data_IF_025788726583
#
_entry.id   IF_025788726583
#
_cell.length_a   1.000
_cell.length_b   1.000
_cell.length_c   1.000
_cell.angle_alpha   90.00
_cell.angle_beta   90.00
_cell.angle_gamma   90.00
#
_symmetry.space_group_name_H-M   'P 1'
#
loop_
_entity.id
_entity.type
_entity.pdbx_description
1 polymer ?
#
# COMPACT_ATOMS: atom_id res chain seq x y z
N UNK A 1 -26.09 86.76 -0.53
CA UNK A 1 -26.80 85.52 -0.84
C UNK A 1 -26.18 84.28 -1.44
N UNK A 2 -25.75 83.23 -0.95
CA UNK A 2 -24.40 82.24 -1.81
C UNK A 2 -25.81 81.12 -2.69
N UNK A 3 -24.74 80.92 -3.93
CA UNK A 3 -25.44 80.07 -4.73
C UNK A 3 -25.31 78.55 -4.51
N UNK A 4 -25.77 77.73 -3.76
CA UNK A 4 -25.12 76.06 -3.92
C UNK A 4 -25.20 75.59 -5.29
N UNK A 5 -23.55 74.78 -5.28
CA UNK A 5 -23.06 73.92 -6.30
C UNK A 5 -23.75 72.33 -6.21
N UNK A 6 -24.42 71.81 -7.21
CA UNK A 6 -24.59 70.58 -6.96
C UNK A 6 -23.68 69.62 -6.42
N UNK A 7 -24.36 68.69 -6.02
CA UNK A 7 -23.50 67.12 -4.94
C UNK A 7 -23.03 66.75 -6.18
N UNK A 8 -21.51 66.08 -6.42
CA UNK A 8 -21.09 65.11 -7.98
C UNK A 8 -20.99 63.84 -7.01
N UNK A 9 -21.91 62.97 -6.85
CA UNK A 9 -21.78 61.46 -6.63
C UNK A 9 -20.86 61.11 -7.25
N UNK A 10 -19.51 60.57 -7.28
CA UNK A 10 -18.88 59.83 -7.43
C UNK A 10 -18.87 58.31 -7.01
N UNK A 11 -19.89 57.86 -8.39
CA UNK A 11 -19.53 56.28 -8.33
C UNK A 11 -18.60 55.69 -8.18
N UNK A 12 -17.57 55.15 -7.25
CA UNK A 12 -16.65 54.32 -7.32
C UNK A 12 -17.44 52.94 -7.19
N UNK A 13 -17.27 52.37 -8.65
CA UNK A 13 -17.14 50.94 -9.15
C UNK A 13 -16.05 50.65 -8.76
N UNK A 14 -16.11 49.52 -7.76
CA UNK A 14 -15.17 49.12 -7.31
C UNK A 14 -15.16 47.32 -8.16
N UNK A 15 -14.43 47.60 -9.61
CA UNK A 15 -14.61 46.04 -9.99
C UNK A 15 -13.92 45.08 -9.22
N UNK A 16 -14.78 44.15 -8.56
CA UNK A 16 -14.15 42.92 -8.32
C UNK A 16 -13.92 42.33 -9.50
N UNK A 17 -12.64 42.41 -9.38
CA UNK A 17 -11.87 41.36 -10.51
C UNK A 17 -12.10 39.90 -9.59
N UNK A 18 -13.12 38.74 -10.05
CA UNK A 18 -12.38 37.01 -9.79
C UNK A 18 -11.44 37.24 -9.74
N UNK A 19 -10.00 36.44 -8.83
CA UNK A 19 -9.22 35.97 -8.81
C UNK A 19 -9.46 34.46 -9.31
N UNK A 20 -9.31 34.39 -10.82
CA UNK A 20 -9.43 33.46 -11.25
C UNK A 20 -7.92 32.62 -10.83
N UNK A 21 -8.34 31.91 -9.47
CA UNK A 21 -7.28 30.75 -8.94
C UNK A 21 -7.46 29.56 -10.24
N UNK A 22 -6.73 29.60 -11.20
CA UNK A 22 -6.20 28.46 -11.96
C UNK A 22 -5.69 27.20 -10.59
N UNK A 23 -6.79 27.07 -10.56
CA UNK A 23 -7.36 25.41 -9.87
C UNK A 23 -6.95 24.79 -11.91
N UNK A 24 -5.76 25.15 -12.08
CA UNK A 24 -5.42 23.38 -12.54
C UNK A 24 -6.28 22.38 -12.10
N UNK A 25 -7.14 21.91 -12.49
CA UNK A 25 -7.73 20.37 -12.26
C UNK A 25 -6.84 19.81 -12.63
N UNK A 26 -5.42 19.51 -11.49
CA UNK A 26 -4.74 18.20 -11.56
C UNK A 26 -5.79 16.93 -11.06
N UNK A 27 -6.00 16.70 -11.70
CA UNK A 27 -6.82 15.33 -12.06
C UNK A 27 -6.16 14.40 -11.10
N UNK A 28 -6.79 13.17 -10.62
CA UNK A 28 -5.83 12.78 -9.72
C UNK A 28 -4.28 11.84 -11.04
N UNK A 29 -3.37 12.48 -10.27
CA UNK A 29 -1.98 11.75 -11.20
C UNK A 29 -2.25 10.92 -10.51
N UNK A 30 -2.64 9.33 -11.53
CA UNK A 30 -1.97 8.31 -11.49
C UNK A 30 -0.36 8.04 -11.96
N UNK A 31 0.10 8.65 -10.81
CA UNK A 31 1.74 8.51 -10.93
C UNK A 31 1.43 7.13 -10.61
N UNK A 32 2.00 6.06 -11.25
CA UNK A 32 2.29 4.65 -11.07
C UNK A 32 3.34 4.75 -11.36
N UNK A 33 3.55 4.89 -10.08
CA UNK A 33 5.04 4.95 -9.47
C UNK A 33 6.18 3.19 -9.94
N UNK A 34 6.98 3.49 -10.74
CA UNK A 34 7.74 2.33 -10.87
C UNK A 34 8.07 1.63 -9.69
N UNK A 35 8.15 0.31 -9.87
CA UNK A 35 8.25 -0.48 -8.50
C UNK A 35 10.12 -0.33 -7.63
N UNK A 36 9.97 0.20 -7.09
CA UNK A 36 11.89 0.82 -6.79
C UNK A 36 12.69 -0.68 -6.48
N UNK A 37 11.73 -1.77 -5.58
CA UNK A 37 12.56 -2.63 -5.27
C UNK A 37 12.64 -4.30 -6.23
N UNK A 38 13.11 -4.96 -6.18
CA UNK A 38 12.89 -6.42 -7.25
C UNK A 38 12.93 -5.85 -8.50
N UNK A 39 14.41 -5.31 -9.09
CA UNK A 39 14.92 -4.54 -10.19
C UNK A 39 13.78 -3.84 -11.26
N UNK A 40 13.08 -3.31 -10.30
CA UNK A 40 11.97 -2.64 -11.04
C UNK A 40 10.70 -3.45 -11.33
N UNK A 41 10.46 -4.41 -11.21
CA UNK A 41 9.45 -5.39 -11.57
C UNK A 41 8.47 -5.57 -10.58
N UNK A 42 7.63 -6.02 -10.82
CA UNK A 42 6.25 -6.57 -9.82
C UNK A 42 6.54 -8.47 -9.72
N UNK A 43 7.01 -8.79 -8.89
CA UNK A 43 7.25 -10.18 -8.52
C UNK A 43 6.00 -10.83 -9.40
N UNK A 44 6.57 -12.15 -9.79
CA UNK A 44 5.51 -13.58 -10.55
C UNK A 44 4.67 -13.82 -8.63
N UNK A 45 3.45 -14.08 -8.46
CA UNK A 45 2.96 -15.13 -7.31
C UNK A 45 3.70 -15.96 -6.76
N UNK A 46 4.43 -16.17 -5.64
CA UNK A 46 5.04 -17.02 -4.85
C UNK A 46 4.34 -18.73 -5.44
N UNK A 47 5.44 -19.59 -5.40
CA UNK A 47 4.99 -20.71 -6.21
C UNK A 47 4.86 -21.40 -4.71
N UNK A 48 4.38 -22.99 -4.79
CA UNK A 48 4.79 -23.72 -3.85
C UNK A 48 5.93 -24.24 -3.36
N UNK A 49 6.97 -24.55 -4.92
CA UNK A 49 8.03 -25.13 -4.93
C UNK A 49 8.76 -23.85 -4.44
N UNK A 50 8.70 -22.65 -4.43
CA UNK A 50 9.70 -21.34 -4.29
C UNK A 50 9.21 -20.53 -3.00
N UNK A 51 8.22 -20.98 -2.19
CA UNK A 51 8.03 -20.73 -0.85
C UNK A 51 9.10 -21.70 0.26
N UNK A 52 10.50 -22.59 -0.51
CA UNK A 52 11.27 -23.15 0.52
C UNK A 52 11.14 -21.97 1.50
N UNK A 53 10.75 -22.82 2.60
CA UNK A 53 10.93 -21.92 3.96
C UNK A 53 12.08 -21.37 4.01
N UNK A 54 12.02 -19.95 5.16
CA UNK A 54 13.35 -19.41 5.94
C UNK A 54 14.91 -19.29 5.09
N UNK A 55 14.50 -19.41 3.43
CA UNK A 55 15.66 -19.47 2.81
C UNK A 55 15.96 -17.75 3.07
N UNK A 56 17.08 -17.57 4.07
CA UNK A 56 17.47 -16.50 3.74
C UNK A 56 18.40 -15.75 2.59
N UNK A 57 18.33 -14.85 2.04
CA UNK A 57 19.41 -14.00 1.00
C UNK A 57 20.55 -14.48 1.10
N UNK A 58 21.45 -14.69 0.78
CA UNK A 58 22.95 -14.81 0.65
C UNK A 58 23.78 -13.80 -0.18
N UNK A 59 24.53 -12.72 0.21
CA UNK A 59 24.92 -11.89 -0.80
C UNK A 59 26.75 -12.69 -0.42
N UNK A 60 27.76 -12.02 -1.66
CA UNK A 60 28.89 -12.42 -2.02
C UNK A 60 29.75 -11.70 -1.23
N UNK A 61 29.57 -10.96 0.04
CA UNK A 61 30.24 -10.50 0.95
C UNK A 61 30.27 -11.25 2.31
N UNK A 62 29.27 -12.26 2.22
CA UNK A 62 28.89 -13.50 3.02
C UNK A 62 27.89 -12.26 4.56
N UNK A 63 27.59 -11.61 3.85
CA UNK A 63 25.95 -10.93 4.53
C UNK A 63 24.83 -12.24 4.67
N UNK A 64 24.28 -12.02 4.99
CA UNK A 64 22.53 -12.87 4.58
C UNK A 64 21.10 -11.75 5.50
N UNK A 65 20.24 -11.82 4.54
CA UNK A 65 18.65 -11.31 4.81
C UNK A 65 17.90 -12.33 4.95
N UNK A 66 17.26 -12.08 6.48
CA UNK A 66 16.38 -13.50 6.82
C UNK A 66 15.15 -12.83 6.95
N UNK A 67 15.06 -11.68 6.87
CA UNK A 67 13.50 -10.73 6.40
C UNK A 67 12.92 -11.12 5.33
N UNK A 68 11.43 -11.59 5.47
CA UNK A 68 10.29 -11.52 4.27
C UNK A 68 10.54 -10.58 2.88
N UNK A 69 11.39 -11.09 2.21
CA UNK A 69 11.31 -10.04 0.85
C UNK A 69 11.72 -10.52 -0.40
N UNK A 70 11.64 -9.52 -1.38
CA UNK A 70 11.25 -10.45 -3.03
C UNK A 70 12.70 -9.56 -3.60
N UNK A 71 13.87 -10.40 -4.39
CA UNK A 71 14.89 -10.14 -5.17
C UNK A 71 14.54 -11.19 -5.71
N UNK A 72 15.43 -10.48 -7.31
CA UNK A 72 15.31 -11.45 -8.37
C UNK A 72 13.79 -12.01 -8.77
N UNK A 73 13.07 -11.87 -8.25
CA UNK A 73 12.00 -12.10 -8.62
C UNK A 73 11.28 -13.83 -7.99
N UNK A 74 12.44 -13.93 -6.48
CA UNK A 74 12.91 -14.93 -5.64
C UNK A 74 12.54 -14.40 -4.30
N UNK A 75 11.41 -14.86 -3.58
CA UNK A 75 11.09 -14.57 -2.40
C UNK A 75 11.76 -15.39 -1.47
N UNK A 76 12.46 -14.40 -0.74
CA UNK A 76 13.42 -14.60 0.90
C UNK A 76 12.44 -14.61 2.25
N UNK A 77 12.99 -15.40 2.72
CA UNK A 77 12.61 -15.15 4.22
C UNK A 77 11.27 -15.69 4.74
N UNK A 78 10.76 -16.15 3.42
CA UNK A 78 9.16 -16.70 3.49
C UNK A 78 9.18 -18.30 4.72
N UNK A 79 7.95 -17.64 5.33
CA UNK A 79 7.83 -18.84 6.60
C UNK A 79 7.82 -19.79 6.09
N UNK A 80 8.17 -21.36 6.35
CA UNK A 80 7.56 -23.00 5.91
C UNK A 80 6.16 -22.95 6.22
N UNK A 81 5.74 -23.77 5.25
CA UNK A 81 4.13 -24.32 4.95
C UNK A 81 3.75 -24.83 6.29
N UNK A 82 4.75 -25.60 6.87
CA UNK A 82 4.25 -26.16 8.29
C UNK A 82 4.20 -25.22 9.58
N UNK A 83 4.90 -24.17 9.46
CA UNK A 83 5.09 -23.47 10.86
C UNK A 83 3.66 -23.15 11.35
N UNK A 84 3.58 -23.21 12.68
CA UNK A 84 2.21 -23.01 13.55
C UNK A 84 1.55 -22.22 13.92
N UNK A 85 2.72 -20.91 13.60
CA UNK A 85 1.77 -19.70 13.45
C UNK A 85 0.85 -18.92 12.56
N UNK A 86 0.82 -19.54 11.34
CA UNK A 86 -0.16 -18.94 10.18
C UNK A 86 -0.71 -20.67 10.24
N UNK A 87 -1.17 -21.14 11.24
CA UNK A 87 -1.88 -21.76 10.88
C UNK A 87 -3.72 -21.53 11.48
N UNK A 88 -4.44 -21.35 10.45
CA UNK A 88 -5.76 -20.73 10.69
C UNK A 88 -6.72 -21.72 11.08
N UNK A 89 -7.64 -22.02 12.37
CA UNK A 89 -8.47 -22.65 12.16
C UNK A 89 -9.38 -22.85 11.13
N UNK A 90 -9.81 -21.88 10.81
CA UNK A 90 -11.11 -21.53 9.81
C UNK A 90 -10.54 -20.55 8.38
N UNK A 91 -9.69 -21.01 7.50
CA UNK A 91 -8.79 -19.97 6.56
C UNK A 91 -10.01 -20.00 5.96
N UNK A 92 -10.33 -18.69 5.35
CA UNK A 92 -11.10 -17.73 4.48
C UNK A 92 -13.02 -17.58 5.62
N UNK A 93 -12.35 -17.20 6.72
CA UNK A 93 -13.37 -17.00 7.49
C UNK A 93 -14.40 -15.89 7.21
N UNK A 94 -13.76 -14.80 6.58
CA UNK A 94 -14.14 -13.98 6.33
C UNK A 94 -14.08 -13.46 4.36
N UNK A 95 -14.43 -15.04 3.68
CA UNK A 95 -14.45 -15.00 2.41
C UNK A 95 -12.65 -14.60 1.74
N UNK A 96 -12.80 -14.51 0.65
CA UNK A 96 -11.72 -14.49 -0.31
C UNK A 96 -11.41 -13.10 -0.87
N UNK A 97 -10.56 -12.60 -0.96
CA UNK A 97 -10.17 -11.37 -1.77
C UNK A 97 -10.05 -11.50 -2.97
N UNK A 98 -10.86 -11.11 -3.83
CA UNK A 98 -11.11 -11.26 -5.73
C UNK A 98 -9.88 -10.76 -6.54
N UNK A 99 -9.51 -9.97 -6.12
CA UNK A 99 -8.28 -8.64 -6.81
C UNK A 99 -6.71 -8.88 -6.49
N UNK A 100 -6.39 -10.30 -6.52
CA UNK A 100 -4.72 -10.50 -6.35
C UNK A 100 -3.75 -10.44 -7.05
N UNK A 101 -2.90 -10.79 -7.01
CA UNK A 101 -1.38 -10.21 -8.37
C UNK A 101 -1.11 -9.18 -8.81
N UNK A 102 0.35 -9.03 -9.56
CA UNK A 102 0.99 -8.22 -10.32
C UNK A 102 0.28 -6.67 -11.04
N UNK A 103 -0.85 -7.48 -11.36
CA UNK A 103 -2.14 -6.30 -12.39
C UNK A 103 -3.01 -5.82 -11.48
N UNK A 104 -3.25 -5.63 -10.21
CA UNK A 104 -3.81 -5.03 -8.82
C UNK A 104 -2.74 -4.58 -8.23
N UNK A 105 -2.92 -2.67 -8.02
CA UNK A 105 -1.76 -1.92 -7.12
C UNK A 105 -2.92 -1.06 -6.09
N UNK A 106 -2.62 -1.18 -5.11
CA UNK A 106 -3.68 -0.54 -4.02
C UNK A 106 -2.51 0.61 -3.00
N UNK A 107 -3.52 1.64 -3.40
CA UNK A 107 -2.76 2.64 -1.99
C UNK A 107 -3.11 2.09 -0.65
N UNK A 108 -2.81 2.41 0.85
CA UNK A 108 -3.21 2.03 2.26
C UNK A 108 -4.04 3.65 2.35
N UNK A 109 -5.37 3.21 2.72
CA UNK A 109 -6.25 4.25 2.87
C UNK A 109 -6.42 4.66 4.46
N UNK A 110 -6.18 3.39 5.01
CA UNK A 110 -6.00 3.81 6.91
C UNK A 110 -5.59 2.69 7.16
N UNK A 111 -4.69 3.33 8.19
CA UNK A 111 -4.28 2.31 9.74
C UNK A 111 -4.65 2.46 10.46
N UNK A 112 -4.93 1.57 11.13
CA UNK A 112 -5.30 1.08 12.69
C UNK A 112 -4.40 0.31 13.68
N UNK A 113 -3.24 1.51 14.07
CA UNK A 113 -2.13 0.36 14.88
C UNK A 113 -2.25 -0.40 15.95
N UNK A 114 -3.63 -0.33 16.72
CA UNK A 114 -4.28 -0.92 17.75
C UNK A 114 -4.77 -2.02 17.40
N UNK A 115 -5.31 -2.43 16.37
CA UNK A 115 -5.81 -3.14 15.81
C UNK A 115 -5.42 -4.40 14.71
N UNK A 116 -3.76 -3.85 14.19
CA UNK A 116 -3.02 -4.19 13.22
C UNK A 116 -3.87 -4.49 12.07
N UNK A 117 -4.72 -3.48 11.47
CA UNK A 117 -5.76 -3.63 10.50
C UNK A 117 -5.13 -2.31 9.77
N UNK A 118 -5.56 -2.95 8.26
CA UNK A 118 -5.63 -1.71 7.25
C UNK A 118 -6.31 -1.65 6.26
N UNK A 119 -7.17 -0.34 5.39
CA UNK A 119 -7.96 -0.57 4.27
C UNK A 119 -7.54 0.00 2.99
N UNK A 120 -7.89 -0.82 2.33
CA UNK A 120 -7.87 -0.33 0.65
C UNK A 120 -8.88 0.26 -0.07
N UNK A 121 -9.05 0.59 -1.08
CA UNK A 121 -9.81 1.03 -1.87
C UNK A 121 -11.05 -0.33 -2.54
N UNK A 122 -12.40 0.75 -1.90
CA UNK A 122 -13.26 -0.21 -2.29
C UNK A 122 -14.15 -0.56 -0.66
N UNK A 123 -13.11 -0.31 -0.06
CA UNK A 123 -13.74 -0.76 1.77
C UNK A 123 -12.92 -1.77 2.36
N UNK A 124 -12.28 -2.55 1.15
CA UNK A 124 -11.55 -4.06 2.09
C UNK A 124 -10.80 -3.59 2.48
N UNK A 125 -10.58 -4.49 3.79
CA UNK A 125 -9.69 -4.44 4.92
C UNK A 125 -9.07 -5.50 5.52
N UNK A 126 -7.96 -5.56 5.89
CA UNK A 126 -6.83 -6.89 6.30
C UNK A 126 -6.28 -6.48 7.96
N UNK A 127 -6.25 -7.49 7.92
CA UNK A 127 -5.37 -7.70 9.02
C UNK A 127 -3.93 -8.37 9.43
N UNK A 128 -3.15 -7.72 10.00
CA UNK A 128 -1.36 -7.91 9.97
C UNK A 128 -1.19 -9.16 10.83
N UNK A 129 -0.43 -10.32 10.23
CA UNK A 129 0.21 -11.04 11.09
C UNK A 129 0.60 -10.61 12.34
N UNK A 130 0.58 -10.90 13.70
CA UNK A 130 1.09 -10.01 14.43
C UNK A 130 2.63 -9.99 14.73
N UNK A 131 3.07 -11.31 14.30
CA UNK A 131 4.67 -11.28 14.19
C UNK A 131 5.40 -10.76 12.62
N UNK A 132 4.75 -10.25 12.02
CA UNK A 132 5.14 -9.17 10.80
C UNK A 132 4.82 -7.78 11.19
N UNK A 133 3.91 -7.63 12.05
CA UNK A 133 3.56 -6.51 12.82
C UNK A 133 4.94 -4.94 12.51
N UNK A 134 5.56 -5.32 13.20
CA UNK A 134 6.93 -4.61 13.23
C UNK A 134 7.31 -4.10 12.35
N UNK A 135 7.56 -5.11 10.91
CA UNK A 135 8.10 -5.02 9.92
C UNK A 135 6.91 -3.93 9.07
N UNK A 136 5.62 -4.16 9.06
CA UNK A 136 4.49 -3.47 8.70
C UNK A 136 4.76 -1.96 9.17
N UNK A 137 4.89 -1.68 10.79
CA UNK A 137 4.73 -0.51 11.18
C UNK A 137 6.20 0.48 10.76
N UNK A 138 7.15 -0.21 9.65
CA UNK A 138 8.63 0.29 9.83
C UNK A 138 8.39 1.58 8.17
N UNK A 139 6.39 0.72 7.52
CA UNK A 139 6.86 1.47 6.07
C UNK A 139 6.13 2.81 6.48
N UNK A 140 6.25 3.73 5.50
CA UNK A 140 5.71 5.21 4.81
C UNK A 140 4.51 4.92 4.32
N UNK A 141 3.04 4.74 5.40
CA UNK A 141 2.22 4.83 4.61
C UNK A 141 1.32 6.00 3.84
N UNK A 142 2.19 7.41 4.15
CA UNK A 142 1.99 8.50 3.15
C UNK A 142 2.94 8.94 2.46
N UNK A 143 4.19 8.32 1.74
CA UNK A 143 4.59 8.74 1.01
C UNK A 143 4.77 7.84 -0.32
N UNK A 144 3.42 7.93 -1.07
CA UNK A 144 3.09 7.10 -2.33
C UNK A 144 3.28 5.56 -2.60
N UNK A 145 2.94 4.75 -1.11
CA UNK A 145 3.86 3.14 -1.18
C UNK A 145 2.09 2.29 -1.95
N UNK A 146 2.70 2.28 -3.40
CA UNK A 146 1.74 1.07 -3.52
C UNK A 146 1.67 -0.35 -3.60
N UNK A 147 1.21 -1.09 -2.98
CA UNK A 147 1.13 -2.26 -2.32
C UNK A 147 0.34 -3.16 -3.36
N UNK A 148 0.89 -4.37 -3.41
CA UNK A 148 0.50 -5.54 -4.32
C UNK A 148 -0.22 -6.77 -3.29
N UNK A 149 -1.47 -7.40 -3.17
CA UNK A 149 -1.37 -8.67 -2.74
C UNK A 149 -1.44 -10.12 -3.16
N UNK A 150 -0.39 -10.32 -2.71
CA UNK A 150 -0.64 -12.30 -3.23
C UNK A 150 -1.78 -12.97 -2.42
N UNK A 151 -1.65 -14.21 -3.45
CA UNK A 151 -2.40 -15.45 -2.33
C UNK A 151 -1.22 -16.22 -1.66
N UNK A 152 -1.11 -16.07 -0.36
CA UNK A 152 -0.27 -17.23 0.44
C UNK A 152 -0.25 -18.56 -0.10
N UNK A 153 0.03 -19.54 -1.00
CA UNK A 153 0.55 -20.82 -1.42
C UNK A 153 0.47 -21.62 -0.83
N UNK A 154 1.03 -21.62 0.49
CA UNK A 154 1.51 -22.04 1.47
C UNK A 154 1.17 -22.20 3.10
N UNK A 155 0.37 -21.36 3.46
CA UNK A 155 -0.55 -20.71 4.27
C UNK A 155 -1.67 -20.26 3.91
N UNK A 156 -1.95 -21.48 4.07
CA UNK A 156 -4.17 -21.16 3.62
C UNK A 156 -4.87 -20.44 4.02
N UNK A 157 -5.58 -19.36 3.40
CA UNK A 157 -6.10 -18.56 4.28
C UNK A 157 -5.41 -16.94 4.45
N UNK A 158 -4.22 -17.20 4.12
CA UNK A 158 -3.08 -15.69 4.27
C UNK A 158 -2.93 -15.50 2.66
N UNK A 159 -2.85 -13.82 3.12
CA UNK A 159 -2.04 -13.32 1.45
C UNK A 159 -0.85 -12.28 2.09
N UNK A 160 -0.13 -12.16 0.91
CA UNK A 160 1.10 -11.50 1.17
C UNK A 160 0.80 -9.81 0.61
N UNK A 161 1.04 -9.17 1.09
CA UNK A 161 0.78 -7.71 0.97
C UNK A 161 2.36 -7.46 0.90
N UNK A 162 3.20 -7.23 -0.27
CA UNK A 162 3.87 -6.21 -1.06
C UNK A 162 4.34 -5.31 -1.01
N UNK A 163 5.11 -4.21 -0.38
CA UNK A 163 5.25 -3.14 -0.72
C UNK A 163 6.19 -3.18 -1.95
N UNK A 164 6.22 -2.71 -2.87
CA UNK A 164 6.76 -2.25 -4.16
C UNK A 164 7.89 -1.59 -4.12
N UNK A 165 8.06 -0.50 -2.86
CA UNK A 165 8.90 0.21 -2.90
C UNK A 165 10.33 -0.27 -2.03
N UNK A 166 10.06 -1.45 -1.47
CA UNK A 166 11.29 -1.67 -0.48
C UNK A 166 11.36 -3.15 -0.74
N UNK A 167 10.57 -3.71 -1.14
CA UNK A 167 10.77 -5.39 -1.98
C UNK A 167 10.22 -6.47 -0.60
N UNK A 168 9.86 -5.80 0.43
CA UNK A 168 9.35 -6.21 1.70
C UNK A 168 7.94 -6.98 1.53
N UNK A 169 8.15 -8.23 2.32
CA UNK A 169 6.46 -8.27 2.11
C UNK A 169 5.73 -8.44 3.69
N UNK A 170 4.73 -8.44 4.57
CA UNK A 170 4.30 -9.20 5.19
C UNK A 170 2.25 -10.24 4.97
N UNK A 171 2.54 -10.92 5.94
CA UNK A 171 1.41 -11.88 6.07
C UNK A 171 0.09 -11.27 6.58
N UNK A 172 -0.78 -11.61 5.66
CA UNK A 172 -2.43 -10.67 5.91
C UNK A 172 -3.56 -11.41 5.82
N UNK A 173 -4.44 -11.10 6.91
CA UNK A 173 -6.10 -12.17 6.44
C UNK A 173 -6.83 -11.25 5.81
N UNK A 174 -7.58 -11.20 4.97
CA UNK A 174 -8.70 -10.56 4.34
C UNK A 174 -9.84 -10.72 5.27
N UNK A 175 -10.35 -9.24 6.11
CA UNK A 175 -11.43 -9.77 6.85
C UNK A 175 -12.69 -8.92 6.31
N UNK A 176 -12.70 -8.49 4.97
CA UNK A 176 -14.10 -8.08 4.66
C UNK A 176 -14.09 -6.75 3.94
N UNK A 177 -15.13 -5.77 4.11
CA UNK A 177 -15.61 -4.69 3.14
C UNK A 177 -16.69 -3.90 3.98
#
# INVERSE_FOLDING_TARGET
MFKLAPLACAFLLASFVPLQRNAGRTGPSTHTSLPRANQGHLPPPPSQGGAQGQSAERYSDGRTNSLPHVNHDQWFGHDSAGDARYRLQRPFEHGTFPRTGRNFRYPLLRVDRNMHRFWIPGGFYFVVAPWDWPLFLDWCWDCGEDFVIYEDPVHIGWYLLYNINTGVYVHVQYWGR
#
